data_IF_722599632638
#
_entry.id   IF_722599632638
#
_cell.length_a   1.000
_cell.length_b   1.000
_cell.length_c   1.000
_cell.angle_alpha   90.00
_cell.angle_beta   90.00
_cell.angle_gamma   90.00
#
_symmetry.space_group_name_H-M   'P 1'
#
loop_
_entity.id
_entity.type
_entity.pdbx_description
1 polymer ?
#
# COMPACT_ATOMS: atom_id res chain seq x y z
N UNK A 1 19.30 0.62 18.23
CA UNK A 1 20.33 -0.32 17.45
C UNK A 1 20.51 0.47 15.85
N UNK A 2 21.05 0.44 15.64
CA UNK A 2 22.05 1.03 14.09
C UNK A 2 20.71 0.98 13.34
N UNK A 3 20.30 1.71 12.80
CA UNK A 3 19.40 2.12 11.61
C UNK A 3 19.89 2.08 10.43
N UNK A 4 19.41 1.28 8.79
CA UNK A 4 19.86 1.60 8.05
C UNK A 4 18.47 2.52 7.27
N UNK A 5 18.86 3.53 6.18
CA UNK A 5 17.83 3.74 5.31
C UNK A 5 18.37 3.73 3.92
N UNK A 6 17.45 3.49 2.85
CA UNK A 6 17.59 4.02 1.77
C UNK A 6 16.60 4.96 0.97
N UNK A 7 17.29 6.02 0.28
CA UNK A 7 16.74 7.30 -0.12
C UNK A 7 17.49 7.04 -1.52
N UNK A 8 16.50 8.06 -2.23
CA UNK A 8 16.79 8.09 -3.85
C UNK A 8 16.03 9.35 -4.02
N UNK A 9 16.94 10.48 -4.28
CA UNK A 9 17.15 11.97 -4.60
C UNK A 9 16.80 12.55 -6.15
N UNK A 10 16.21 13.41 -6.22
CA UNK A 10 15.49 13.73 -7.83
C UNK A 10 16.59 14.83 -8.29
N UNK A 11 17.10 15.58 -7.16
CA UNK A 11 18.84 16.07 -7.52
C UNK A 11 20.14 16.23 -7.28
N UNK A 12 20.77 16.26 -8.21
CA UNK A 12 21.96 15.86 -7.43
C UNK A 12 22.52 16.59 -6.55
N UNK A 13 22.54 16.12 -5.40
CA UNK A 13 22.91 17.29 -4.10
C UNK A 13 24.58 17.38 -4.01
N UNK A 14 24.97 18.78 -3.55
CA UNK A 14 26.14 18.29 -3.20
C UNK A 14 26.44 17.60 -1.78
N UNK A 15 27.83 16.96 -2.00
CA UNK A 15 28.25 16.17 -0.55
C UNK A 15 27.62 17.11 0.74
N UNK A 16 28.33 18.47 0.96
CA UNK A 16 28.05 19.51 2.11
C UNK A 16 26.71 19.65 2.52
N UNK A 17 25.59 19.95 1.11
CA UNK A 17 24.19 20.06 1.32
C UNK A 17 23.98 18.39 1.85
N UNK A 18 24.19 17.45 1.26
CA UNK A 18 23.76 16.23 1.91
C UNK A 18 24.39 16.19 3.24
N UNK A 19 25.19 16.30 3.91
CA UNK A 19 25.80 16.36 5.23
C UNK A 19 25.17 17.66 5.93
N UNK A 20 24.64 18.23 5.43
CA UNK A 20 24.29 19.41 6.50
C UNK A 20 22.52 19.39 6.71
N UNK A 21 22.16 18.41 5.53
CA UNK A 21 20.27 18.20 5.84
C UNK A 21 20.25 16.85 6.93
N UNK A 22 21.32 16.00 6.45
CA UNK A 22 21.84 14.88 6.97
C UNK A 22 21.46 15.37 8.93
N UNK A 23 22.58 15.94 8.61
CA UNK A 23 22.88 16.76 10.59
C UNK A 23 21.80 17.11 10.91
N UNK A 24 21.09 17.90 10.31
CA UNK A 24 19.58 18.53 10.71
C UNK A 24 18.65 17.26 11.30
N UNK A 25 18.24 16.25 10.33
CA UNK A 25 17.70 15.30 10.48
C UNK A 25 18.04 14.66 11.89
N UNK A 26 18.76 14.10 12.00
CA UNK A 26 19.53 13.63 13.10
C UNK A 26 19.96 13.97 14.69
N UNK A 27 19.93 15.31 14.45
CA UNK A 27 19.98 16.14 15.40
C UNK A 27 21.60 16.02 15.44
N UNK A 28 22.65 16.03 14.98
CA UNK A 28 23.70 15.91 15.35
C UNK A 28 24.86 17.07 14.78
N UNK A 29 25.67 17.35 14.71
CA UNK A 29 26.80 18.47 14.09
C UNK A 29 27.16 17.70 12.76
N UNK A 30 27.47 18.91 11.93
CA UNK A 30 27.61 18.03 10.48
C UNK A 30 29.29 17.54 10.06
N UNK A 31 29.73 17.81 11.55
CA UNK A 31 31.43 17.01 11.76
C UNK A 31 31.03 15.46 11.45
N UNK A 32 29.85 14.91 12.47
CA UNK A 32 29.28 13.26 12.55
C UNK A 32 28.72 13.36 11.75
N UNK A 33 28.81 13.72 10.23
CA UNK A 33 28.17 12.73 8.78
C UNK A 33 29.53 12.71 8.38
N UNK A 34 29.37 11.52 7.74
CA UNK A 34 30.42 11.28 6.47
C UNK A 34 29.60 11.12 5.31
N UNK A 35 30.03 11.83 3.94
CA UNK A 35 28.99 11.65 3.10
C UNK A 35 30.21 11.33 1.92
N UNK A 36 30.11 10.20 1.42
CA UNK A 36 31.07 9.71 0.18
C UNK A 36 30.44 9.27 -0.46
N UNK A 37 31.20 8.58 -1.90
CA UNK A 37 30.46 8.12 -3.42
C UNK A 37 31.16 6.73 -3.07
N UNK A 38 30.08 5.79 -3.36
CA UNK A 38 30.55 4.28 -3.55
C UNK A 38 31.75 3.91 -3.59
N UNK A 39 32.59 4.43 -5.27
CA UNK A 39 33.51 4.65 -5.48
C UNK A 39 34.60 5.34 -5.24
N UNK A 40 34.65 5.99 -4.09
CA UNK A 40 35.63 6.50 -2.88
C UNK A 40 36.36 5.79 -2.41
N UNK A 41 37.70 6.25 -2.34
CA UNK A 41 38.98 5.92 -1.28
C UNK A 41 38.08 5.51 -0.25
N UNK A 42 37.97 3.96 0.23
CA UNK A 42 37.71 3.80 1.85
C UNK A 42 38.41 4.39 2.84
N UNK A 43 39.79 4.10 3.20
CA UNK A 43 40.88 5.07 3.69
C UNK A 43 40.51 6.31 3.87
N UNK A 44 39.95 7.08 2.90
CA UNK A 44 39.61 8.62 3.28
C UNK A 44 37.90 8.50 4.23
N UNK A 45 37.64 7.85 3.75
CA UNK A 45 35.87 7.89 5.09
C UNK A 45 36.86 8.14 6.79
N UNK A 46 35.50 8.85 7.06
CA UNK A 46 35.75 9.13 8.55
C UNK A 46 34.50 7.85 8.86
N UNK A 47 34.95 6.25 9.20
CA UNK A 47 34.05 5.22 9.69
C UNK A 47 33.67 5.23 10.98
N UNK A 48 34.35 6.40 11.67
CA UNK A 48 33.69 6.50 13.27
C UNK A 48 32.83 7.54 13.38
N UNK A 49 32.15 8.43 12.22
CA UNK A 49 31.40 9.08 11.99
C UNK A 49 29.58 8.40 12.57
N UNK A 50 29.42 9.57 13.67
CA UNK A 50 27.81 8.95 13.75
C UNK A 50 26.46 8.66 12.59
N UNK A 51 27.09 9.32 11.68
CA UNK A 51 25.88 8.88 10.22
C UNK A 51 26.65 8.53 8.94
N UNK A 52 26.78 7.47 8.72
CA UNK A 52 27.17 7.42 7.34
C UNK A 52 26.26 7.68 5.90
N UNK A 53 26.60 8.28 5.15
CA UNK A 53 26.01 8.45 4.00
C UNK A 53 26.91 7.85 2.89
N UNK A 54 26.85 6.67 2.60
CA UNK A 54 27.48 6.24 0.80
C UNK A 54 26.29 6.58 -0.04
N UNK A 55 26.60 7.87 -1.38
CA UNK A 55 25.60 7.80 -2.81
C UNK A 55 26.34 6.82 -4.00
N UNK A 56 25.40 6.90 -4.35
CA UNK A 56 25.74 6.38 -5.79
C UNK A 56 25.31 7.37 -6.76
N UNK A 57 25.86 7.88 -8.35
CA UNK A 57 24.94 8.80 -9.13
C UNK A 57 24.26 7.85 -9.83
N UNK A 58 23.03 7.65 -9.52
CA UNK A 58 22.02 7.12 -10.92
C UNK A 58 21.53 8.16 -12.20
N UNK A 59 20.71 7.76 -12.64
CA UNK A 59 20.44 8.48 -14.21
C UNK A 59 18.46 8.44 -14.23
N UNK A 60 18.08 9.26 -15.29
CA UNK A 60 16.68 9.28 -15.64
C UNK A 60 16.25 10.49 -14.49
N UNK A 61 15.38 10.31 -14.18
CA UNK A 61 14.07 11.04 -13.72
C UNK A 61 14.97 11.48 -11.54
N UNK A 62 15.69 10.64 -11.48
CA UNK A 62 16.12 10.60 -10.04
C UNK A 62 17.87 10.62 -9.97
N UNK A 63 19.14 11.38 -9.34
CA UNK A 63 20.42 11.78 -9.46
C UNK A 63 21.00 10.76 -8.91
N UNK A 64 20.94 10.55 -7.41
CA UNK A 64 21.42 9.81 -6.38
C UNK A 64 20.54 8.66 -5.39
N UNK A 65 21.46 7.53 -5.67
CA UNK A 65 21.13 6.80 -4.39
C UNK A 65 21.66 6.84 -3.07
N UNK A 66 21.13 6.96 -2.43
CA UNK A 66 21.67 7.43 -0.77
C UNK A 66 21.63 5.55 0.22
N UNK A 67 22.75 5.60 0.67
CA UNK A 67 22.41 4.13 1.62
C UNK A 67 23.23 4.81 2.73
N UNK A 68 22.10 4.98 3.80
CA UNK A 68 22.19 5.21 5.29
C UNK A 68 22.36 4.64 6.68
N UNK A 69 23.60 5.21 7.03
CA UNK A 69 23.87 4.07 8.46
C UNK A 69 23.75 5.24 9.48
N UNK A 70 22.99 5.35 10.28
CA UNK A 70 23.08 5.90 11.41
C UNK A 70 23.54 4.89 12.92
N UNK A 71 24.31 5.32 13.56
CA UNK A 71 24.85 4.39 14.68
C UNK A 71 24.37 4.32 15.86
N UNK A 72 24.16 3.19 16.72
CA UNK A 72 23.34 3.39 18.27
C UNK A 72 23.65 4.55 19.23
N UNK A 73 24.70 5.20 19.08
CA UNK A 73 25.46 6.60 19.72
C UNK A 73 24.12 7.71 19.28
N UNK A 74 23.77 7.28 18.06
CA UNK A 74 22.51 8.78 17.27
C UNK A 74 21.09 8.53 18.52
N UNK A 75 21.00 9.78 18.85
CA UNK A 75 20.07 9.68 20.21
C UNK A 75 19.00 9.40 18.82
N UNK A 76 18.51 10.48 18.31
CA UNK A 76 16.79 10.33 17.25
C UNK A 76 17.27 9.57 15.69
N UNK A 77 16.67 8.41 15.72
CA UNK A 77 17.01 7.76 14.89
C UNK A 77 14.80 7.88 13.86
N UNK A 78 14.72 8.54 13.60
CA UNK A 78 12.88 8.28 13.02
C UNK A 78 12.91 7.42 11.95
N UNK A 79 11.69 6.23 11.97
CA UNK A 79 11.17 5.61 11.09
C UNK A 79 11.56 6.34 9.61
N UNK A 80 11.73 5.37 8.19
CA UNK A 80 12.47 6.10 7.15
C UNK A 80 11.43 7.32 6.25
N UNK A 81 9.65 6.73 6.55
CA UNK A 81 9.36 7.93 5.99
C UNK A 81 9.36 9.28 6.92
N UNK A 82 9.51 8.89 8.14
CA UNK A 82 9.67 10.39 8.58
C UNK A 82 11.35 11.13 8.14
N UNK A 83 12.50 10.42 8.25
CA UNK A 83 13.80 10.76 7.89
C UNK A 83 13.26 11.38 6.61
N UNK A 84 12.92 10.48 5.57
CA UNK A 84 12.31 11.06 4.16
C UNK A 84 12.16 12.15 3.80
N UNK A 85 10.64 12.57 4.77
CA UNK A 85 9.91 14.04 4.81
C UNK A 85 10.73 15.17 5.60
N UNK A 86 12.10 14.64 6.91
CA UNK A 86 12.87 15.87 7.43
C UNK A 86 14.04 16.17 6.21
N UNK A 87 14.40 15.29 5.38
CA UNK A 87 15.92 15.35 4.44
C UNK A 87 15.40 15.95 3.20
N UNK A 88 13.78 15.96 2.68
CA UNK A 88 13.47 16.34 1.74
C UNK A 88 13.10 17.96 2.02
N UNK A 89 12.58 18.49 3.11
CA UNK A 89 12.40 19.81 3.72
C UNK A 89 13.78 20.27 3.69
N UNK A 90 14.71 19.73 4.27
CA UNK A 90 15.90 20.36 4.71
C UNK A 90 16.87 20.48 3.47
N UNK A 91 16.78 19.59 2.47
CA UNK A 91 17.69 19.87 1.22
C UNK A 91 17.16 20.44 0.39
N UNK A 92 15.77 20.54 0.53
CA UNK A 92 15.43 21.12 -0.94
C UNK A 92 14.96 20.35 -2.21
N UNK A 93 15.15 19.02 -2.20
CA UNK A 93 14.77 18.15 -2.98
C UNK A 93 13.65 17.35 -2.71
N UNK A 94 13.26 16.77 -3.82
CA UNK A 94 12.00 15.32 -4.01
C UNK A 94 12.78 14.06 -3.33
N UNK A 95 12.51 13.52 -2.47
CA UNK A 95 13.18 12.25 -2.04
C UNK A 95 12.03 10.60 -2.02
N UNK A 96 12.44 10.30 -2.46
CA UNK A 96 12.01 8.73 -3.17
C UNK A 96 12.67 8.00 -2.11
N UNK A 97 11.63 7.16 -1.44
CA UNK A 97 11.57 5.99 -0.17
C UNK A 97 10.97 4.86 -0.31
N UNK A 98 11.42 2.78 -0.44
CA UNK A 98 10.78 1.98 -0.55
C UNK A 98 9.37 2.00 -0.05
N UNK A 99 8.45 1.56 -0.44
CA UNK A 99 7.37 1.30 0.40
C UNK A 99 7.32 -0.46 0.69
N UNK A 100 6.53 -0.45 2.10
CA UNK A 100 6.14 -1.86 2.39
C UNK A 100 5.25 -2.33 2.10
N UNK A 101 4.92 -2.18 1.03
CA UNK A 101 4.22 -3.13 0.38
C UNK A 101 4.57 -3.65 -1.45
N UNK A 102 4.08 -5.18 -1.00
CA UNK A 102 4.73 -6.21 -1.77
C UNK A 102 4.55 -6.07 -3.61
N UNK A 103 4.39 -4.76 -4.09
CA UNK A 103 4.51 -4.33 -4.94
C UNK A 103 5.95 -4.06 -5.40
N UNK A 104 7.32 -4.45 -5.63
CA UNK A 104 8.55 -3.93 -6.19
C UNK A 104 9.02 -2.30 -6.87
N UNK A 105 7.58 -1.93 -7.40
CA UNK A 105 7.91 -0.53 -8.44
C UNK A 105 7.26 0.54 -6.98
N UNK A 106 7.05 -0.13 -6.08
CA UNK A 106 5.83 0.52 -4.96
C UNK A 106 7.14 1.50 -4.36
N UNK A 107 7.17 3.04 -4.48
CA UNK A 107 7.65 4.48 -3.89
C UNK A 107 6.69 5.12 -2.98
N UNK A 108 7.80 5.42 -2.15
CA UNK A 108 6.73 6.69 -1.75
C UNK A 108 7.89 8.00 -1.97
N UNK A 109 6.90 9.09 -2.65
CA UNK A 109 7.95 10.53 -2.83
C UNK A 109 7.49 11.73 -1.49
N UNK A 110 9.08 11.92 -1.08
CA UNK A 110 8.57 13.32 0.08
C UNK A 110 9.21 14.09 -0.76
N UNK A 111 8.26 15.47 -0.76
CA UNK A 111 8.67 16.59 -1.26
C UNK A 111 9.28 17.44 -0.60
N UNK A 112 9.51 18.70 -0.70
CA UNK A 112 10.56 19.83 0.30
C UNK A 112 9.00 20.95 1.03
N UNK A 113 7.77 20.56 0.25
CA UNK A 113 6.90 21.55 0.47
C UNK A 113 5.87 20.45 1.68
N UNK A 114 6.27 18.82 1.79
CA UNK A 114 5.67 18.47 2.78
C UNK A 114 4.56 17.52 2.39
N UNK A 115 4.45 17.63 0.86
CA UNK A 115 3.41 16.07 0.48
C UNK A 115 4.46 14.85 0.43
N UNK A 116 3.44 14.00 0.84
CA UNK A 116 3.77 12.32 0.94
C UNK A 116 2.69 12.26 -0.05
N UNK A 117 3.42 11.17 -1.02
CA UNK A 117 2.62 10.81 -2.01
C UNK A 117 3.02 9.29 -2.49
N UNK A 118 2.46 8.48 -3.09
CA UNK A 118 2.73 7.07 -3.72
C UNK A 118 3.53 7.56 -5.10
N UNK A 119 4.18 6.74 -5.45
CA UNK A 119 4.99 6.89 -6.97
C UNK A 119 5.10 5.50 -7.36
N UNK A 120 5.18 5.33 -8.69
CA UNK A 120 5.82 4.23 -9.24
C UNK A 120 6.99 4.58 -10.09
N UNK A 121 8.22 3.63 -9.50
CA UNK A 121 9.51 3.78 -9.66
C UNK A 121 9.65 2.63 -10.82
N UNK A 122 10.30 2.61 -11.94
CA UNK A 122 10.93 1.67 -12.94
C UNK A 122 12.13 1.55 -13.03
N UNK A 123 13.11 0.82 -13.35
CA UNK A 123 13.92 0.56 -13.69
C UNK A 123 14.09 0.10 -15.39
N UNK A 124 15.04 0.47 -16.06
CA UNK A 124 15.35 -0.38 -17.37
C UNK A 124 16.35 -1.21 -17.07
N UNK A 125 16.24 -1.80 -18.38
CA UNK A 125 17.30 -3.07 -18.24
C UNK A 125 18.50 -2.75 -19.05
N UNK A 126 18.67 -1.39 -18.73
CA UNK A 126 19.76 -0.83 -19.58
C UNK A 126 20.85 -0.66 -18.34
N UNK A 127 22.17 -1.10 -18.74
CA UNK A 127 23.64 -0.86 -17.70
C UNK A 127 24.10 0.48 -18.15
N UNK A 128 24.39 0.90 -17.44
CA UNK A 128 23.60 1.60 -15.93
C UNK A 128 22.08 1.62 -16.39
N UNK A 129 21.30 1.08 -15.43
CA UNK A 129 19.91 1.15 -15.45
C UNK A 129 19.48 2.72 -15.07
N UNK A 130 18.33 3.03 -16.36
CA UNK A 130 17.58 4.34 -16.01
C UNK A 130 16.08 4.62 -15.17
N UNK A 131 16.58 5.22 -14.12
CA UNK A 131 15.71 5.46 -12.75
C UNK A 131 14.00 6.61 -12.89
N UNK A 132 13.26 5.79 -13.79
CA UNK A 132 12.01 6.68 -14.44
C UNK A 132 10.74 6.30 -13.63
N UNK A 133 9.91 7.96 -13.14
CA UNK A 133 9.06 7.54 -12.37
C UNK A 133 7.82 7.97 -13.13
N UNK A 134 7.08 7.10 -13.56
CA UNK A 134 6.24 6.66 -14.90
C UNK A 134 4.62 7.61 -13.86
N UNK A 135 4.08 7.73 -12.65
CA UNK A 135 3.27 7.66 -12.40
C UNK A 135 2.97 7.81 -11.00
N UNK A 136 2.57 8.96 -10.33
CA UNK A 136 1.95 8.96 -8.82
C UNK A 136 1.10 9.56 -8.61
N UNK A 137 0.44 9.16 -6.85
CA UNK A 137 -0.69 9.23 -6.69
C UNK A 137 -1.38 11.13 -6.39
N UNK A 138 -0.05 11.59 -6.51
CA UNK A 138 -0.89 13.03 -6.16
C UNK A 138 0.45 13.92 -7.25
N UNK A 139 0.17 15.19 -7.69
CA UNK A 139 1.37 15.43 -8.82
C UNK A 139 2.48 15.90 -7.55
N UNK A 140 3.89 15.54 -8.20
CA UNK A 140 5.07 15.97 -7.76
C UNK A 140 5.73 16.97 -8.41
N UNK A 141 5.95 18.23 -7.90
CA UNK A 141 6.24 19.47 -9.08
C UNK A 141 7.46 18.85 -10.16
N UNK A 142 8.64 18.38 -8.99
CA UNK A 142 10.36 18.10 -8.99
C UNK A 142 10.13 16.82 -10.09
N UNK A 143 8.90 15.82 -10.35
CA UNK A 143 8.28 15.00 -11.48
C UNK A 143 7.65 15.28 -12.60
N UNK A 144 7.64 16.34 -13.54
CA UNK A 144 6.60 17.18 -14.00
C UNK A 144 5.98 15.73 -15.11
N UNK A 145 6.38 14.49 -15.45
CA UNK A 145 6.52 13.56 -16.25
C UNK A 145 5.49 12.63 -15.74
N UNK A 146 5.31 12.48 -14.75
CA UNK A 146 4.37 11.47 -14.03
C UNK A 146 3.28 11.54 -14.28
N UNK A 147 2.46 10.35 -14.75
CA UNK A 147 1.39 10.42 -14.59
C UNK A 147 0.42 10.56 -13.32
N UNK A 148 -0.29 11.49 -13.15
CA UNK A 148 -1.32 11.33 -12.01
C UNK A 148 -2.53 10.37 -12.03
N UNK A 149 -1.96 9.15 -11.22
CA UNK A 149 -3.17 8.02 -11.33
C UNK A 149 -3.64 7.58 -9.70
N UNK A 150 -4.09 6.72 -9.52
CA UNK A 150 -4.71 5.50 -8.35
C UNK A 150 -3.81 4.36 -8.73
N UNK A 151 -3.32 4.11 -7.44
CA UNK A 151 -2.61 2.33 -7.87
C UNK A 151 -3.50 1.15 -7.22
N UNK A 152 -4.38 1.14 -8.25
CA UNK A 152 -5.09 -0.25 -7.61
C UNK A 152 -4.37 -1.23 -7.24
N UNK A 153 -3.44 -1.93 -8.12
CA UNK A 153 -2.49 -2.96 -7.39
C UNK A 153 -2.20 -3.10 -5.67
N UNK A 154 -2.15 -1.83 -5.07
CA UNK A 154 -1.88 -1.48 -3.77
C UNK A 154 -3.08 -2.11 -3.27
N UNK A 155 -4.26 -1.53 -3.23
CA UNK A 155 -5.19 -1.80 -2.77
C UNK A 155 -5.78 -3.36 -3.12
N UNK A 156 -5.39 -3.95 -4.05
CA UNK A 156 -5.57 -5.49 -4.58
C UNK A 156 -4.63 -6.58 -3.34
N UNK A 157 -3.23 -5.98 -3.44
CA UNK A 157 -2.45 -6.39 -2.34
C UNK A 157 -2.85 -6.35 -1.00
N UNK A 158 -3.56 -5.67 -0.96
CA UNK A 158 -3.62 -5.17 0.96
C UNK A 158 -4.82 -6.47 1.37
N UNK A 159 -3.85 -7.32 2.86
CA UNK A 159 -4.72 -8.01 3.26
C UNK A 159 -5.02 -8.04 4.37
N UNK A 160 -6.34 -7.29 4.87
CA UNK A 160 -6.68 -7.13 5.94
C UNK A 160 -7.01 -8.47 6.58
N UNK A 161 -6.77 -8.71 7.83
CA UNK A 161 -7.35 -9.75 8.78
C UNK A 161 -9.05 -10.16 8.47
N UNK A 162 -8.87 -11.74 8.82
CA UNK A 162 -9.58 -12.25 8.53
C UNK A 162 -10.37 -13.43 9.39
N UNK A 163 -10.73 -12.61 10.28
CA UNK A 163 -10.64 -14.00 12.15
C UNK A 163 -11.70 -15.06 11.99
N UNK A 164 -12.98 -14.14 11.42
CA UNK A 164 -14.09 -14.82 10.92
C UNK A 164 -13.94 -16.11 9.74
N UNK A 165 -13.16 -15.92 8.67
CA UNK A 165 -12.68 -17.04 7.78
C UNK A 165 -12.07 -17.92 8.51
N UNK A 166 -10.85 -17.38 9.20
CA UNK A 166 -10.45 -18.53 9.75
C UNK A 166 -11.02 -19.14 10.75
N UNK A 167 -11.39 -18.59 11.69
CA UNK A 167 -12.57 -19.44 12.60
C UNK A 167 -13.46 -20.60 12.28
N UNK A 168 -14.30 -19.85 11.04
CA UNK A 168 -15.34 -21.02 10.17
C UNK A 168 -14.22 -22.16 9.51
N UNK A 169 -12.90 -21.90 9.21
CA UNK A 169 -12.04 -23.04 8.48
C UNK A 169 -11.34 -24.19 9.39
N UNK A 170 -11.07 -23.00 10.75
CA UNK A 170 -10.56 -24.44 11.97
C UNK A 170 -12.21 -25.03 12.37
N UNK A 171 -12.95 -24.61 12.13
CA UNK A 171 -14.03 -25.35 12.74
C UNK A 171 -14.94 -26.55 11.78
N UNK A 172 -14.85 -25.99 10.46
CA UNK A 172 -14.87 -27.12 9.07
C UNK A 172 -14.47 -28.25 9.33
N UNK A 173 -12.65 -27.76 9.41
CA UNK A 173 -11.64 -28.75 9.21
C UNK A 173 -12.02 -29.68 10.11
N UNK A 174 -12.40 -29.47 11.47
CA UNK A 174 -12.90 -30.75 12.44
C UNK A 174 -14.07 -31.70 12.01
N UNK A 175 -15.03 -30.94 11.43
CA UNK A 175 -16.42 -31.65 10.77
C UNK A 175 -16.09 -32.30 9.67
N UNK A 176 -15.22 -31.84 9.05
CA UNK A 176 -15.03 -32.45 7.94
C UNK A 176 -13.30 -32.84 7.74
N UNK A 177 -12.98 -33.86 8.08
CA UNK A 177 -11.69 -34.22 8.15
C UNK A 177 -10.73 -34.91 7.09
N UNK A 178 -12.21 -35.56 6.16
CA UNK A 178 -11.28 -36.49 4.86
C UNK A 178 -11.09 -35.69 3.60
N UNK A 179 -12.19 -34.46 3.53
CA UNK A 179 -12.31 -33.72 2.37
C UNK A 179 -11.59 -32.23 2.52
N UNK A 180 -11.63 -32.24 3.62
CA UNK A 180 -11.48 -30.79 3.84
C UNK A 180 -12.04 -29.81 3.90
N UNK A 181 -12.00 -28.56 4.56
CA UNK A 181 -13.24 -27.54 3.60
C UNK A 181 -12.70 -26.73 1.87
N UNK A 182 -13.57 -26.97 1.23
CA UNK A 182 -13.63 -26.37 -0.33
C UNK A 182 -12.27 -25.43 -0.05
N UNK A 183 -10.93 -24.89 -0.69
CA UNK A 183 -10.46 -23.86 -0.69
C UNK A 183 -11.27 -22.65 -1.26
N UNK A 184 -12.62 -22.58 -2.18
CA UNK A 184 -13.09 -22.06 -2.77
C UNK A 184 -14.07 -21.17 -2.15
N UNK A 185 -14.21 -22.02 -0.80
CA UNK A 185 -15.48 -21.77 0.04
C UNK A 185 -14.12 -20.69 1.54
N UNK A 186 -12.69 -20.81 1.81
CA UNK A 186 -12.31 -19.98 1.95
C UNK A 186 -11.80 -19.05 1.42
N UNK A 187 -11.92 -18.67 0.09
CA UNK A 187 -11.41 -17.76 -0.81
C UNK A 187 -12.78 -16.46 -0.84
N UNK A 188 -13.96 -17.06 -0.64
CA UNK A 188 -14.77 -16.71 -0.79
C UNK A 188 -15.35 -15.90 0.21
N UNK A 189 -15.16 -16.27 1.57
CA UNK A 189 -15.77 -16.03 3.12
C UNK A 189 -14.69 -15.22 3.26
N UNK A 190 -12.96 -15.46 3.15
CA UNK A 190 -11.94 -14.23 3.14
C UNK A 190 -11.95 -13.21 2.66
N UNK A 191 -12.77 -13.09 1.57
CA UNK A 191 -12.63 -12.23 0.31
C UNK A 191 -14.17 -11.25 0.75
N UNK A 192 -15.31 -11.89 1.23
CA UNK A 192 -16.53 -10.83 1.58
C UNK A 192 -15.62 -10.17 2.95
N UNK A 193 -15.58 -11.01 3.84
CA UNK A 193 -14.83 -10.49 5.14
C UNK A 193 -13.80 -9.17 5.21
N UNK A 194 -13.14 -9.23 4.32
CA UNK A 194 -11.93 -8.30 3.77
C UNK A 194 -12.61 -6.58 3.47
N UNK A 195 -13.70 -7.11 2.33
CA UNK A 195 -14.14 -5.80 2.16
C UNK A 195 -15.09 -5.32 2.92
N UNK A 196 -15.79 -5.96 3.86
CA UNK A 196 -16.90 -5.60 5.17
C UNK A 196 -15.80 -4.77 6.21
N UNK A 197 -14.14 -5.51 6.29
CA UNK A 197 -13.05 -4.81 7.13
C UNK A 197 -13.27 -3.41 6.13
N UNK A 198 -12.87 -3.10 5.04
CA UNK A 198 -12.63 -2.36 4.36
C UNK A 198 -13.57 -1.01 4.54
N UNK A 199 -14.72 -1.57 4.09
CA UNK A 199 -15.54 -0.32 4.52
C UNK A 199 -15.90 0.27 5.54
N UNK A 200 -15.54 -0.58 7.14
CA UNK A 200 -15.49 -0.10 8.35
C UNK A 200 -15.05 1.05 8.74
N UNK A 201 -13.79 0.57 8.12
CA UNK A 201 -12.23 1.49 7.90
C UNK A 201 -12.41 3.01 6.74
N UNK A 202 -13.43 2.96 6.63
CA UNK A 202 -13.53 4.06 5.40
C UNK A 202 -12.63 4.17 4.09
N UNK A 203 -12.17 2.43 3.90
CA UNK A 203 -11.21 2.42 2.80
C UNK A 203 -9.93 3.15 3.04
N UNK A 204 -9.09 2.37 4.40
CA UNK A 204 -7.78 3.03 4.95
C UNK A 204 -6.92 2.31 4.05
N UNK A 205 -5.90 3.20 3.87
CA UNK A 205 -5.22 4.11 4.08
C UNK A 205 -5.96 5.68 3.44
N UNK A 206 -6.01 5.47 1.91
CA UNK A 206 -6.09 5.88 1.15
C UNK A 206 -7.79 6.89 1.11
N UNK A 207 -8.85 5.84 1.39
CA UNK A 207 -10.42 6.17 1.36
C UNK A 207 -10.58 5.90 -0.17
N UNK A 208 -9.97 5.84 -0.96
CA UNK A 208 -10.46 4.88 -2.22
C UNK A 208 -10.27 3.45 -2.43
N UNK A 209 -11.31 2.91 -3.49
CA UNK A 209 -11.06 1.59 -3.54
C UNK A 209 -12.02 1.58 -4.83
N UNK A 210 -10.69 0.69 -5.91
CA UNK A 210 -11.72 0.28 -7.51
C UNK A 210 -12.82 -0.24 -7.38
N UNK A 211 -13.49 0.48 -8.32
CA UNK A 211 -15.25 -0.15 -8.36
C UNK A 211 -14.94 -1.62 -8.59
N UNK A 212 -14.04 -2.09 -10.06
CA UNK A 212 -13.81 -3.33 -10.31
C UNK A 212 -13.82 -4.36 -9.54
N UNK A 213 -13.04 -4.14 -8.62
CA UNK A 213 -12.47 -4.50 -7.42
C UNK A 213 -13.83 -4.92 -6.50
N UNK A 214 -14.51 -3.81 -5.71
CA UNK A 214 -15.72 -4.01 -5.06
C UNK A 214 -16.84 -4.92 -5.65
N UNK A 215 -16.74 -4.91 -7.28
CA UNK A 215 -18.07 -5.44 -7.92
C UNK A 215 -17.67 -7.17 -7.65
N UNK A 216 -15.80 -7.21 -7.92
CA UNK A 216 -15.87 -8.70 -7.60
C UNK A 216 -15.54 -9.41 -6.06
N UNK A 217 -15.83 -8.08 -5.02
CA UNK A 217 -16.48 -8.72 -3.96
C UNK A 217 -17.52 -8.75 -3.72
N UNK A 218 -18.88 -8.41 -4.34
CA UNK A 218 -20.00 -8.42 -4.46
C UNK A 218 -20.40 -9.75 -5.10
N UNK A 219 -19.55 -10.12 -6.13
CA UNK A 219 -19.71 -11.85 -6.68
C UNK A 219 -19.38 -12.47 -5.50
N UNK A 220 -18.20 -12.51 -4.82
CA UNK A 220 -17.85 -13.79 -3.84
C UNK A 220 -19.09 -13.60 -3.10
N UNK A 221 -19.54 -12.81 -2.66
CA UNK A 221 -20.95 -12.90 -1.46
C UNK A 221 -21.97 -13.85 -2.30
N UNK A 222 -22.10 -13.46 -3.77
CA UNK A 222 -23.16 -14.71 -4.24
C UNK A 222 -22.13 -15.79 -4.33
N UNK A 223 -20.87 -15.63 -4.62
CA UNK A 223 -20.35 -17.71 -4.90
C UNK A 223 -20.91 -18.00 -3.41
N UNK A 224 -20.27 -17.31 -1.94
CA UNK A 224 -20.67 -18.08 -0.86
C UNK A 224 -22.51 -18.92 -0.81
N UNK A 225 -23.14 -17.73 -1.46
CA UNK A 225 -24.39 -18.57 -1.64
C UNK A 225 -24.76 -19.89 -2.23
N UNK A 226 -24.18 -20.06 -3.09
CA UNK A 226 -24.00 -21.32 -4.13
C UNK A 226 -22.86 -21.74 -3.91
N UNK A 227 -22.07 -21.69 -3.20
CA UNK A 227 -21.21 -23.13 -2.13
C UNK A 227 -22.00 -23.48 -0.91
N UNK A 228 -22.70 -22.51 -0.29
CA UNK A 228 -23.53 -23.09 1.03
C UNK A 228 -24.64 -23.97 0.50
N UNK A 229 -25.24 -24.25 -0.40
CA UNK A 229 -26.00 -24.74 -1.38
C UNK A 229 -25.61 -26.08 -1.34
N UNK A 230 -24.41 -26.80 -1.41
CA UNK A 230 -24.37 -27.54 -1.69
C UNK A 230 -22.93 -28.01 -0.38
N UNK A 231 -23.02 -27.34 0.85
CA UNK A 231 -22.55 -27.86 1.84
C UNK A 231 -23.22 -29.22 2.19
N UNK A 232 -22.68 -29.99 3.35
CA UNK A 232 -23.13 -30.42 4.30
C UNK A 232 -23.84 -30.07 5.65
N UNK A 233 -25.28 -30.11 6.29
CA UNK A 233 -25.78 -29.29 6.56
C UNK A 233 -25.28 -28.73 7.88
N UNK A 234 -24.37 -29.41 8.64
CA UNK A 234 -23.50 -28.94 9.89
C UNK A 234 -22.61 -27.58 9.13
N UNK A 235 -21.99 -28.04 8.43
CA UNK A 235 -21.08 -26.79 7.59
C UNK A 235 -21.68 -25.87 7.45
N UNK A 236 -22.82 -25.82 6.59
CA UNK A 236 -24.07 -25.28 6.44
C UNK A 236 -24.16 -24.31 7.54
N UNK A 237 -24.86 -24.51 8.39
CA UNK A 237 -24.73 -23.94 9.47
C UNK A 237 -24.21 -22.80 10.39
N UNK A 238 -22.86 -23.43 10.52
CA UNK A 238 -21.54 -22.48 10.65
C UNK A 238 -21.25 -21.35 9.22
N UNK A 239 -21.15 -21.47 8.46
CA UNK A 239 -21.65 -20.74 7.17
C UNK A 239 -22.51 -19.44 7.51
N UNK A 240 -23.83 -20.29 7.11
CA UNK A 240 -24.87 -19.11 7.48
C UNK A 240 -25.04 -18.36 8.47
N UNK A 241 -24.29 -18.72 10.20
CA UNK A 241 -23.74 -17.58 10.94
C UNK A 241 -22.91 -16.61 10.95
N UNK A 242 -21.93 -17.38 10.20
CA UNK A 242 -20.66 -16.47 9.70
C UNK A 242 -21.02 -15.25 9.01
N UNK A 243 -21.80 -16.08 8.32
CA UNK A 243 -21.94 -14.92 6.89
C UNK A 243 -23.27 -14.06 7.15
N UNK A 244 -24.02 -13.94 8.14
CA UNK A 244 -24.85 -13.51 8.77
C UNK A 244 -24.42 -12.04 9.67
N UNK A 245 -23.22 -12.54 10.28
CA UNK A 245 -23.19 -11.33 11.25
C UNK A 245 -22.03 -10.17 10.36
N UNK A 246 -21.40 -11.11 9.04
CA UNK A 246 -20.85 -10.20 7.97
C UNK A 246 -21.52 -8.72 7.46
N UNK A 247 -22.84 -9.72 7.03
CA UNK A 247 -24.26 -8.92 6.22
C UNK A 247 -24.45 -7.92 7.30
N UNK A 248 -24.62 -8.29 8.55
CA UNK A 248 -25.21 -7.40 9.60
C UNK A 248 -24.50 -6.11 9.40
N UNK A 249 -22.71 -6.37 9.48
CA UNK A 249 -22.07 -5.12 9.35
C UNK A 249 -22.00 -4.72 8.04
N UNK A 250 -22.29 -4.92 7.05
CA UNK A 250 -21.87 -4.75 5.33
C UNK A 250 -23.24 -3.66 5.49
N UNK A 251 -24.75 -4.00 6.24
CA UNK A 251 -25.43 -3.20 6.18
C UNK A 251 -25.50 -2.13 6.66
N UNK A 252 -25.13 -2.00 7.92
CA UNK A 252 -24.70 -0.86 8.93
C UNK A 252 -23.91 -0.06 7.89
N UNK A 253 -22.66 -0.30 7.50
CA UNK A 253 -21.74 0.47 7.04
C UNK A 253 -22.28 1.15 5.40
N UNK A 254 -22.95 0.44 4.58
CA UNK A 254 -23.93 0.94 3.42
C UNK A 254 -25.42 1.49 3.67
N UNK A 255 -25.41 2.14 2.54
CA UNK A 255 -27.16 2.34 2.57
C UNK A 255 -27.83 1.82 1.67
N UNK A 256 -29.67 1.70 1.58
CA UNK A 256 -30.38 1.18 0.65
C UNK A 256 -30.53 2.20 -1.20
N UNK A 257 -30.20 1.01 -1.81
CA UNK A 257 -30.26 1.69 -3.11
C UNK A 257 -30.80 0.99 -4.12
N UNK A 258 -32.06 1.05 -3.50
CA UNK A 258 -33.83 0.23 -4.21
C UNK A 258 -34.11 0.40 -5.90
N UNK A 259 -33.14 1.49 -6.23
CA UNK A 259 -33.01 1.81 -8.22
C UNK A 259 -31.92 0.55 -8.70
N UNK A 260 -30.87 0.41 -7.57
CA UNK A 260 -30.13 -0.81 -8.09
C UNK A 260 -29.15 0.65 -8.92
N UNK A 261 -29.01 1.44 -8.97
CA UNK A 261 -28.10 2.41 -9.65
C UNK A 261 -26.56 1.83 -9.65
N UNK A 262 -26.20 1.25 -8.32
CA UNK A 262 -24.93 0.90 -8.14
C UNK A 262 -24.88 -0.58 -9.15
N UNK A 263 -25.58 -1.42 -9.67
CA UNK A 263 -25.70 -2.59 -10.23
C UNK A 263 -25.30 -2.07 -11.49
N UNK A 264 -26.01 -0.91 -12.03
CA UNK A 264 -25.49 -0.46 -13.47
C UNK A 264 -24.25 -0.05 -13.63
N UNK A 265 -24.46 0.93 -12.69
CA UNK A 265 -22.46 1.25 -12.56
C UNK A 265 -21.54 0.12 -12.56
N UNK A 266 -21.49 -0.41 -12.12
CA UNK A 266 -20.48 -1.63 -11.60
C UNK A 266 -20.21 -2.94 -13.02
N UNK A 267 -21.50 -3.09 -13.33
CA UNK A 267 -21.68 -4.21 -14.59
C UNK A 267 -22.04 -3.21 -15.98
N UNK A 268 -22.06 -2.19 -16.11
CA UNK A 268 -22.75 -1.72 -17.18
C UNK A 268 -24.21 -2.31 -17.74
N UNK A 269 -24.83 -3.02 -17.08
CA UNK A 269 -25.97 -3.31 -16.83
C UNK A 269 -27.12 -2.91 -16.38
N UNK A 270 -28.73 -2.79 -16.56
CA UNK A 270 -29.53 -2.23 -16.18
C UNK A 270 -30.41 -3.41 -14.97
N UNK A 271 -30.73 -3.33 -13.34
CA UNK A 271 -31.18 -4.37 -12.31
C UNK A 271 -32.42 -4.90 -13.15
N UNK A 272 -32.86 -5.86 -12.46
CA UNK A 272 -34.07 -6.69 -12.42
C UNK A 272 -33.95 -7.88 -13.72
N UNK A 273 -33.24 -8.55 -14.43
CA UNK A 273 -32.79 -9.42 -15.34
C UNK A 273 -32.10 -10.36 -14.52
N UNK A 274 -30.82 -10.26 -13.68
CA UNK A 274 -30.16 -11.34 -13.41
C UNK A 274 -30.37 -11.48 -11.93
N UNK A 275 -30.67 -12.66 -11.38
CA UNK A 275 -30.32 -13.04 -9.83
C UNK A 275 -29.50 -12.07 -8.91
N UNK A 276 -29.64 -10.54 -8.86
CA UNK A 276 -28.37 -10.45 -7.89
C UNK A 276 -29.05 -10.52 -6.31
N UNK A 277 -28.08 -10.61 -5.52
CA UNK A 277 -27.93 -10.58 -3.88
C UNK A 277 -28.52 -9.53 -3.68
N UNK A 278 -29.10 -9.23 -2.23
CA UNK A 278 -29.54 -8.06 -1.95
C UNK A 278 -28.37 -7.17 -1.64
N UNK A 279 -27.48 -7.39 -0.90
CA UNK A 279 -25.91 -6.84 -1.71
C UNK A 279 -25.96 -5.72 -2.00
N UNK A 280 -26.42 -6.29 -3.48
CA UNK A 280 -25.89 -5.19 -5.04
C UNK A 280 -26.96 -4.08 -4.95
N UNK A 281 -27.84 -3.92 -4.22
CA UNK A 281 -28.76 -2.59 -3.92
C UNK A 281 -28.71 -2.01 -2.43
N UNK A 282 -27.30 -2.18 -2.38
CA UNK A 282 -26.73 -1.34 -1.11
C UNK A 282 -25.54 -0.59 -1.58
N UNK A 283 -25.67 0.52 -0.97
CA UNK A 283 -24.73 1.08 -1.65
C UNK A 283 -23.67 1.87 -0.33
N UNK A 284 -22.18 1.98 -0.66
CA UNK A 284 -21.19 2.81 0.13
C UNK A 284 -21.47 4.23 0.18
N UNK A 285 -21.59 4.77 1.13
CA UNK A 285 -21.33 6.55 1.35
C UNK A 285 -20.40 7.18 1.92
N UNK A 286 -19.87 7.83 1.44
CA UNK A 286 -19.61 8.30 0.28
C UNK A 286 -18.82 6.78 -0.84
N UNK A 287 -19.37 7.16 -2.25
CA UNK A 287 -18.55 6.06 -2.88
C UNK A 287 -17.26 5.81 -3.08
N UNK A 288 -16.27 5.26 -2.61
CA UNK A 288 -14.95 5.67 -2.72
C UNK A 288 -14.13 5.48 -3.85
N UNK A 289 -14.70 5.37 -5.08
CA UNK A 289 -13.91 5.01 -6.79
C UNK A 289 -14.33 6.50 -7.22
N UNK A 290 -15.19 7.41 -7.14
CA UNK A 290 -16.07 8.58 -7.09
C UNK A 290 -14.62 9.71 -6.90
N UNK A 291 -13.89 9.81 -5.61
CA UNK A 291 -12.84 10.64 -5.23
C UNK A 291 -11.47 10.65 -5.77
N UNK A 292 -11.76 11.91 -6.53
CA UNK A 292 -10.70 12.17 -6.76
C UNK A 292 -9.48 12.35 -6.16
#
# INVERSE_FOLDING_TARGET
MPTSYNLITVDALATETTAAALARCFGVAVGDVDVAEAAADAELRNWAAPVLCTYEAVSGDLARSLDLYAQDQVADQPPEPELAARFAGAAGTTVLFPAEEACPSAYWAATPEGLVTRVRLELSDDEPPLYTVDSAEAPVPQLPRAVVERFAEIVREQRPPAPVAEALMASAARLWPDDGPHPSLAGALTVWERVVVQLESGWAPTGWYPADLYRERLEARDDLARIGARLPPEVRRLLDDAVEGLDLRFVRATEEDPSGSLIEELTGRPPGRDPFGRWWYRRPTPVPWERA
#
